data_IF_637798618269
#
_entry.id   IF_637798618269
#
_cell.length_a   1.000
_cell.length_b   1.000
_cell.length_c   1.000
_cell.angle_alpha   90.00
_cell.angle_beta   90.00
_cell.angle_gamma   90.00
#
_symmetry.space_group_name_H-M   'P 1'
#
loop_
_entity.id
_entity.type
_entity.pdbx_description
1 polymer ?
#
# COMPACT_ATOMS: atom_id res chain seq x y z
N UNK A 1 8.84 -24.61 -14.13
CA UNK A 1 8.77 -23.60 -13.25
C UNK A 1 9.22 -23.49 -12.24
N UNK A 2 10.35 -23.37 -11.08
CA UNK A 2 10.75 -23.40 -9.96
C UNK A 2 9.86 -22.75 -9.11
N UNK A 3 8.84 -23.19 -8.43
CA UNK A 3 8.79 -22.36 -6.83
C UNK A 3 9.25 -21.15 -6.62
N UNK A 4 10.29 -21.16 -5.99
CA UNK A 4 11.62 -20.30 -5.61
C UNK A 4 11.51 -19.25 -7.15
N UNK A 5 11.46 -19.56 -8.16
CA UNK A 5 11.84 -18.94 -9.00
C UNK A 5 11.00 -17.76 -9.26
N UNK A 6 9.95 -18.30 -9.58
CA UNK A 6 8.28 -18.06 -9.33
C UNK A 6 8.24 -17.00 -8.43
N UNK A 7 8.45 -16.92 -7.10
CA UNK A 7 8.68 -15.98 -6.22
C UNK A 7 9.72 -14.90 -6.29
N UNK A 8 11.00 -15.13 -6.83
CA UNK A 8 12.08 -14.36 -6.49
C UNK A 8 11.14 -12.91 -7.72
N UNK A 9 10.68 -13.64 -8.71
CA UNK A 9 10.21 -12.65 -9.58
C UNK A 9 9.34 -12.20 -9.35
N UNK A 10 7.86 -12.59 -8.72
CA UNK A 10 6.68 -12.06 -8.77
C UNK A 10 7.46 -10.63 -7.25
N UNK A 11 8.01 -11.10 -5.90
CA UNK A 11 8.54 -10.63 -5.23
C UNK A 11 9.61 -9.05 -5.18
N UNK A 12 10.27 -9.42 -5.84
CA UNK A 12 11.12 -8.24 -6.55
C UNK A 12 10.07 -7.35 -7.43
N UNK A 13 9.31 -7.41 -8.32
CA UNK A 13 8.69 -6.90 -8.93
C UNK A 13 7.28 -6.00 -7.93
N UNK A 14 7.11 -7.38 -7.07
CA UNK A 14 6.05 -6.06 -5.84
C UNK A 14 6.90 -5.25 -5.07
N UNK A 15 8.85 -5.53 -4.94
CA UNK A 15 8.94 -4.88 -4.08
C UNK A 15 9.72 -3.50 -4.72
N UNK A 16 9.84 -3.76 -6.17
CA UNK A 16 9.97 -2.54 -7.00
C UNK A 16 8.63 -1.47 -7.13
N UNK A 17 7.75 -2.33 -7.09
CA UNK A 17 6.28 -1.25 -6.84
C UNK A 17 5.99 -0.77 -5.76
N UNK A 18 6.33 -0.74 -4.49
CA UNK A 18 5.85 -0.70 -3.26
C UNK A 18 6.57 0.40 -3.37
N UNK A 19 8.14 0.46 -3.84
CA UNK A 19 9.01 1.35 -3.61
C UNK A 19 8.40 2.83 -4.23
N UNK A 20 8.09 2.64 -5.63
CA UNK A 20 7.36 3.61 -6.68
C UNK A 20 5.93 4.02 -6.02
N UNK A 21 5.17 3.51 -6.20
CA UNK A 21 4.28 3.74 -4.95
C UNK A 21 4.37 4.55 -3.79
N UNK A 22 5.36 4.06 -2.92
CA UNK A 22 5.13 4.82 -2.01
C UNK A 22 5.78 5.89 -2.00
N UNK A 23 6.86 6.21 -2.39
CA UNK A 23 7.31 7.20 -2.79
C UNK A 23 6.52 7.66 -3.90
N UNK A 24 5.49 7.62 -4.59
CA UNK A 24 4.56 8.43 -5.11
C UNK A 24 3.88 8.61 -4.48
N UNK A 25 3.47 8.27 -3.21
CA UNK A 25 2.59 8.95 -2.17
C UNK A 25 2.96 9.96 -0.98
N UNK A 26 4.25 9.89 -0.80
CA UNK A 26 5.06 11.08 -0.32
C UNK A 26 5.17 12.52 -0.90
N UNK A 27 5.27 12.09 -2.29
CA UNK A 27 5.77 13.43 -3.27
C UNK A 27 4.30 14.30 -3.61
N UNK A 28 3.36 13.21 -4.00
CA UNK A 28 2.25 13.62 -5.02
C UNK A 28 0.88 12.84 -4.14
N UNK A 29 0.47 13.27 -2.96
CA UNK A 29 -0.35 12.79 -2.09
C UNK A 29 -1.85 12.53 -2.84
N UNK A 30 -2.38 13.68 -3.72
CA UNK A 30 -3.46 14.08 -4.70
C UNK A 30 -3.63 12.71 -5.29
N UNK A 31 -2.60 12.46 -6.19
CA UNK A 31 -2.65 10.95 -6.90
C UNK A 31 -3.06 9.75 -6.14
N UNK A 32 -2.44 9.69 -5.09
CA UNK A 32 -2.23 8.34 -4.36
C UNK A 32 -3.54 8.08 -3.18
N UNK A 33 -4.31 9.53 -3.49
CA UNK A 33 -6.03 9.42 -2.67
C UNK A 33 -6.46 8.80 -3.49
N UNK A 34 -6.71 9.24 -4.70
CA UNK A 34 -7.82 8.31 -5.77
C UNK A 34 -8.00 6.76 -5.69
N UNK A 35 -6.94 6.28 -5.00
CA UNK A 35 -7.17 4.44 -5.03
C UNK A 35 -7.80 4.10 -4.42
N UNK A 36 -7.61 5.06 -3.04
CA UNK A 36 -8.66 4.76 -1.75
C UNK A 36 -9.80 5.34 -1.70
N UNK A 37 -10.15 6.42 -2.76
CA UNK A 37 -11.77 6.49 -3.30
C UNK A 37 -11.62 7.79 -2.44
N UNK A 38 -10.59 8.41 -1.80
CA UNK A 38 -10.80 9.79 -0.76
C UNK A 38 -10.43 11.02 -1.97
N UNK A 39 -10.56 11.35 -2.60
CA UNK A 39 -10.22 12.65 -3.37
C UNK A 39 -9.94 13.52 -2.08
N UNK A 40 -8.78 14.31 -2.35
CA UNK A 40 -8.44 15.25 -1.41
C UNK A 40 -9.03 16.55 -2.42
N UNK A 41 -9.41 17.56 -1.46
CA UNK A 41 -10.25 19.04 -2.77
C UNK A 41 -8.86 19.72 -2.58
N UNK A 42 -8.13 19.70 -3.33
CA UNK A 42 -7.25 21.18 -3.18
C UNK A 42 -8.04 22.34 -3.03
N UNK A 43 -8.21 23.25 -1.59
CA UNK A 43 -8.70 24.19 -2.71
C UNK A 43 -8.47 25.18 -3.54
N UNK A 44 -9.25 25.70 -3.78
CA UNK A 44 -8.96 26.71 -5.34
C UNK A 44 -7.93 27.84 -4.56
N UNK A 45 -7.27 28.39 -5.32
CA UNK A 45 -5.95 29.00 -5.06
C UNK A 45 -6.88 30.71 -5.00
N UNK A 46 -7.30 31.05 -4.02
CA UNK A 46 -7.82 32.26 -3.29
C UNK A 46 -8.08 33.45 -4.37
N UNK A 47 -9.32 33.10 -4.55
CA UNK A 47 -10.15 34.89 -5.27
C UNK A 47 -10.24 35.05 -3.49
N UNK A 48 -9.50 36.97 -3.34
CA UNK A 48 -9.57 37.26 -2.56
C UNK A 48 -10.89 37.56 -2.42
N UNK A 49 -12.11 37.41 -1.58
CA UNK A 49 -13.29 37.52 -1.13
C UNK A 49 -13.96 36.96 -0.03
N UNK A 50 -13.94 37.79 1.33
CA UNK A 50 -14.76 37.22 1.96
C UNK A 50 -16.06 36.82 2.25
N UNK A 51 -16.33 35.62 1.56
CA UNK A 51 -17.61 35.73 2.25
C UNK A 51 -18.22 34.51 3.08
N UNK A 52 -18.64 34.74 4.33
CA UNK A 52 -18.84 33.51 4.57
C UNK A 52 -19.48 32.89 4.42
N UNK A 53 -19.30 31.29 4.06
CA UNK A 53 -19.92 30.18 4.29
C UNK A 53 -19.45 29.28 5.14
N UNK A 54 -19.79 28.46 5.49
CA UNK A 54 -19.41 27.37 6.68
C UNK A 54 -18.38 26.71 6.49
N UNK A 55 -17.70 27.08 7.42
CA UNK A 55 -16.27 25.75 7.74
C UNK A 55 -16.70 24.58 7.18
N UNK A 56 -16.09 24.15 6.33
CA UNK A 56 -16.31 22.84 5.69
C UNK A 56 -14.82 22.06 6.60
N UNK A 57 -14.99 21.12 7.15
CA UNK A 57 -13.84 20.48 8.41
C UNK A 57 -12.98 20.42 7.17
N UNK A 58 -11.89 21.09 7.64
CA UNK A 58 -10.70 21.91 7.70
C UNK A 58 -9.62 20.27 8.00
N UNK A 59 -10.58 19.84 9.10
CA UNK A 59 -9.33 18.55 9.88
C UNK A 59 -9.66 17.43 9.09
N UNK A 60 -10.43 17.28 8.17
CA UNK A 60 -10.95 15.68 7.38
C UNK A 60 -9.64 15.82 6.14
N UNK A 61 -9.21 16.75 5.42
CA UNK A 61 -7.95 16.96 4.17
C UNK A 61 -7.13 16.71 4.95
N UNK A 62 -6.28 17.61 6.16
CA UNK A 62 -5.14 17.16 7.01
C UNK A 62 -4.92 15.58 7.35
N UNK A 63 -6.06 15.07 8.07
CA UNK A 63 -5.97 13.67 8.24
C UNK A 63 -5.93 12.76 7.23
N UNK A 64 -6.66 13.01 5.98
CA UNK A 64 -6.41 12.48 4.86
C UNK A 64 -4.89 12.31 4.56
N UNK A 65 -4.63 13.34 4.53
CA UNK A 65 -3.30 13.84 3.70
C UNK A 65 -2.21 13.34 4.74
N UNK A 66 -1.88 12.75 5.90
CA UNK A 66 -1.47 12.40 7.31
C UNK A 66 -1.39 10.54 7.09
N UNK A 67 -2.62 10.14 6.99
CA UNK A 67 -2.77 9.25 6.56
C UNK A 67 -2.40 8.65 5.38
N UNK A 68 -1.99 8.86 4.14
CA UNK A 68 -2.04 9.05 2.90
C UNK A 68 -0.36 8.97 2.94
N UNK A 69 0.41 10.29 3.79
CA UNK A 69 1.45 9.91 4.44
C UNK A 69 2.92 9.03 5.31
N UNK A 70 1.34 8.49 5.97
CA UNK A 70 1.67 7.13 6.68
C UNK A 70 1.99 5.75 5.82
N UNK A 71 0.51 5.25 4.89
CA UNK A 71 0.84 5.07 3.89
C UNK A 71 2.08 4.67 2.70
N UNK A 72 2.31 5.74 2.80
CA UNK A 72 3.29 6.18 1.67
C UNK A 72 4.64 5.14 2.12
N UNK A 73 5.22 5.49 3.15
CA UNK A 73 5.83 5.35 3.95
C UNK A 73 6.26 3.95 4.42
N UNK A 74 4.75 3.23 5.03
CA UNK A 74 4.81 1.75 5.07
C UNK A 74 4.81 1.08 4.02
N UNK A 75 4.66 1.56 2.58
CA UNK A 75 5.06 0.82 1.08
C UNK A 75 6.25 1.29 0.57
N UNK A 76 6.68 2.29 0.81
CA UNK A 76 8.25 2.73 0.64
C UNK A 76 9.80 1.65 1.55
N UNK A 77 8.85 1.67 2.96
CA UNK A 77 9.98 1.15 3.62
C UNK A 77 9.81 -0.98 3.47
N UNK A 78 8.63 -1.32 3.20
CA UNK A 78 8.34 -2.61 2.58
C UNK A 78 9.38 -2.48 1.35
N UNK A 79 8.71 -2.14 0.49
CA UNK A 79 9.62 -2.69 -0.75
C UNK A 79 11.53 -2.31 -0.51
N UNK A 80 11.84 -1.51 0.52
CA UNK A 80 13.38 -1.42 0.77
C UNK A 80 13.72 -2.30 1.47
N UNK A 81 12.83 -2.80 2.43
CA UNK A 81 13.16 -4.01 3.16
C UNK A 81 13.64 -5.36 2.60
N UNK A 82 12.50 -5.60 1.70
CA UNK A 82 12.38 -6.85 0.61
C UNK A 82 13.48 -6.88 0.14
N UNK A 83 14.05 -5.21 -0.72
CA UNK A 83 14.91 -5.43 -1.44
C UNK A 83 16.49 -5.52 -0.55
N UNK A 84 16.60 -5.32 0.37
CA UNK A 84 17.63 -5.57 1.21
C UNK A 84 17.51 -7.31 1.34
N UNK A 85 16.99 -7.48 1.54
CA UNK A 85 16.78 -9.12 2.39
C UNK A 85 16.88 -10.04 0.33
N UNK A 86 16.54 -9.64 -0.48
CA UNK A 86 16.66 -10.28 -1.96
C UNK A 86 18.62 -10.09 -2.06
N UNK A 87 18.77 -8.60 -2.04
CA UNK A 87 20.32 -8.54 -2.27
C UNK A 87 21.44 -9.64 -1.51
N UNK A 88 20.88 -10.08 -0.21
CA UNK A 88 21.76 -10.44 0.82
C UNK A 88 21.35 -12.14 0.64
N UNK A 89 20.38 -12.38 -0.64
CA UNK A 89 20.10 -13.87 -1.19
C UNK A 89 18.97 -14.42 0.00
N UNK A 90 18.18 -13.25 0.87
CA UNK A 90 17.97 -14.07 1.76
C UNK A 90 16.17 -14.66 1.44
N UNK A 91 15.81 -15.53 0.59
CA UNK A 91 14.63 -15.47 -0.11
C UNK A 91 13.59 -16.25 0.70
N UNK A 92 13.96 -17.07 2.12
CA UNK A 92 12.66 -17.43 2.71
C UNK A 92 12.77 -16.65 4.05
N UNK A 93 13.35 -15.67 4.36
CA UNK A 93 13.51 -14.75 5.31
C UNK A 93 12.12 -13.78 4.30
N UNK A 94 12.23 -13.13 3.13
CA UNK A 94 11.20 -12.40 2.82
C UNK A 94 10.28 -13.03 2.23
N UNK A 95 10.44 -14.12 2.13
CA UNK A 95 8.95 -14.72 1.96
C UNK A 95 8.00 -14.92 3.33
N UNK A 96 8.50 -15.33 4.34
CA UNK A 96 8.15 -15.18 5.78
C UNK A 96 7.64 -13.73 5.96
N UNK A 97 8.24 -12.95 5.57
CA UNK A 97 7.83 -11.09 5.94
C UNK A 97 6.59 -10.93 5.18
N UNK A 98 6.46 -11.65 3.63
CA UNK A 98 5.38 -11.32 2.97
C UNK A 98 4.54 -12.01 2.84
N UNK A 99 4.47 -13.55 3.70
CA UNK A 99 3.48 -13.88 3.89
C UNK A 99 2.45 -13.80 4.98
N UNK A 100 3.12 -12.64 6.18
CA UNK A 100 2.68 -12.15 6.83
C UNK A 100 2.04 -10.82 6.66
N UNK A 101 3.15 -10.08 6.18
CA UNK A 101 2.13 -8.74 5.60
C UNK A 101 0.96 -8.95 4.39
N UNK A 102 1.39 -9.94 4.03
CA UNK A 102 -0.53 -9.76 2.83
C UNK A 102 -1.42 -10.31 3.59
N UNK A 103 -1.13 -11.09 4.36
CA UNK A 103 -2.73 -11.34 5.47
C UNK A 103 -2.72 -10.23 6.29
N UNK A 104 -2.16 -9.89 7.02
CA UNK A 104 -2.07 -8.65 8.22
C UNK A 104 -2.55 -7.15 7.51
N UNK A 105 -1.62 -6.98 6.41
CA UNK A 105 -1.75 -5.53 5.86
C UNK A 105 -2.92 -5.38 5.09
N UNK A 106 -2.34 -5.99 4.02
CA UNK A 106 -3.76 -6.25 2.80
C UNK A 106 -5.06 -6.68 3.33
N UNK A 107 -5.17 -7.45 4.43
CA UNK A 107 -6.79 -8.30 4.82
C UNK A 107 -7.21 -7.23 5.05
N UNK A 108 -6.11 -6.43 6.36
CA UNK A 108 -6.92 -5.50 7.36
C UNK A 108 -7.31 -3.93 6.49
N UNK A 109 -6.79 -3.95 5.39
CA UNK A 109 -7.13 -2.71 4.57
C UNK A 109 -8.12 -3.07 3.72
N UNK A 110 -8.23 -4.38 3.12
CA UNK A 110 -9.62 -4.56 2.31
C UNK A 110 -11.06 -4.69 3.45
N UNK A 111 -10.63 -5.20 4.63
CA UNK A 111 -11.62 -5.41 6.03
C UNK A 111 -12.20 -3.83 5.86
N UNK A 112 -11.30 -2.87 6.30
CA UNK A 112 -11.84 -1.45 6.22
C UNK A 112 -12.05 -0.72 5.11
N UNK A 113 -12.28 -0.73 3.83
CA UNK A 113 -12.55 -0.39 2.70
C UNK A 113 -13.79 -1.16 2.41
N UNK A 114 -14.25 -2.46 3.05
CA UNK A 114 -15.30 -3.35 2.73
C UNK A 114 -16.12 -2.45 3.83
N UNK A 115 -15.71 -1.93 5.08
CA UNK A 115 -16.66 -1.66 6.02
C UNK A 115 -17.04 -0.07 5.74
N UNK A 116 -16.01 0.42 5.19
CA UNK A 116 -16.97 1.60 4.61
C UNK A 116 -17.30 1.57 3.48
N UNK A 117 -17.99 0.83 3.24
CA UNK A 117 -18.85 0.59 1.79
C UNK A 117 -18.34 -0.03 0.92
N UNK A 118 -16.64 0.40 0.33
CA UNK A 118 -16.03 0.50 -0.66
C UNK A 118 -15.67 -1.07 -0.91
N UNK A 119 -16.34 -1.77 -1.42
CA UNK A 119 -16.06 -3.41 -1.57
C UNK A 119 -15.17 -3.28 -2.74
N UNK A 120 -15.18 -3.11 -3.67
CA UNK A 120 -14.84 -3.22 -4.84
C UNK A 120 -12.82 -2.80 -4.46
N UNK A 121 -12.92 -1.64 -3.99
CA UNK A 121 -11.68 -1.07 -3.09
C UNK A 121 -10.60 -1.96 -2.26
N UNK A 122 -11.94 -2.60 -1.38
CA UNK A 122 -11.70 -3.52 -0.60
C UNK A 122 -10.81 -4.81 -1.38
N UNK A 123 -11.83 -5.54 -2.13
CA UNK A 123 -11.46 -6.78 -2.72
C UNK A 123 -9.42 -5.93 -3.80
N UNK A 124 -9.57 -5.04 -4.64
CA UNK A 124 -8.22 -4.61 -5.03
C UNK A 124 -7.26 -4.54 -4.02
N UNK A 125 -7.40 -4.19 -3.51
CA UNK A 125 -6.50 -4.07 -2.01
C UNK A 125 -5.88 -5.38 -0.75
N UNK A 126 -7.05 -6.05 -1.15
CA UNK A 126 -6.61 -7.53 -0.28
C UNK A 126 -6.45 -8.64 -0.90
N UNK A 127 -7.06 -9.18 -2.47
CA UNK A 127 -6.67 -9.76 -3.09
C UNK A 127 -5.06 -9.95 -3.39
N UNK A 128 -4.29 -8.94 -4.28
CA UNK A 128 -3.10 -9.19 -4.49
C UNK A 128 -1.89 -9.70 -3.22
N UNK A 129 -2.43 -9.25 -2.07
CA UNK A 129 -1.71 -9.07 -1.26
C UNK A 129 -1.71 -10.83 -0.40
N UNK A 130 -2.67 -11.03 -0.65
CA UNK A 130 -3.38 -12.71 -0.59
C UNK A 130 -2.92 -13.76 -1.08
N UNK A 131 -3.02 -13.28 -2.54
CA UNK A 131 -1.89 -14.00 -3.64
C UNK A 131 -0.44 -14.44 -3.26
N UNK A 132 0.18 -13.39 -2.98
CA UNK A 132 1.47 -13.20 -2.36
C UNK A 132 2.17 -14.25 -1.03
N UNK A 133 0.66 -13.58 -0.35
CA UNK A 133 1.26 -13.99 0.89
C UNK A 133 0.95 -15.83 0.90
N UNK A 134 0.08 -16.66 0.13
CA UNK A 134 -0.03 -17.68 -0.42
C UNK A 134 0.81 -18.41 -0.73
N UNK A 135 1.85 -17.42 -2.08
CA UNK A 135 2.79 -18.04 -2.73
C UNK A 135 4.13 -18.24 -1.86
N UNK A 136 3.98 -17.03 -0.82
CA UNK A 136 5.42 -16.84 0.20
C UNK A 136 5.02 -18.12 1.22
N UNK A 137 4.22 -18.34 1.61
CA UNK A 137 3.67 -19.47 2.51
C UNK A 137 4.26 -20.90 1.83
N UNK A 138 3.66 -20.98 0.70
CA UNK A 138 4.15 -22.29 -0.20
C UNK A 138 5.98 -22.28 -0.02
N UNK A 139 6.82 -20.74 -0.55
CA UNK A 139 7.90 -21.47 -0.42
C UNK A 139 8.20 -21.52 0.69
N UNK A 140 8.20 -20.57 1.80
CA UNK A 140 8.48 -21.39 3.49
C UNK A 140 8.39 -22.29 3.53
N UNK A 141 6.93 -23.30 3.25
CA UNK A 141 6.76 -24.93 3.79
C UNK A 141 7.59 -25.09 2.75
N UNK A 142 7.58 -25.67 1.44
CA UNK A 142 8.41 -26.81 0.47
C UNK A 142 9.93 -25.92 -0.27
N UNK A 143 10.36 -24.78 0.17
CA UNK A 143 11.76 -24.42 -0.32
C UNK A 143 12.66 -24.02 0.90
N UNK A 144 12.08 -24.20 2.10
CA UNK A 144 12.61 -23.20 2.97
C UNK A 144 13.25 -24.56 4.22
#
# INVERSE_FOLDING_TARGET
>A
MSLLLTFKAISLTFSLLAITTGLQALLLPTSFSKSFGIPIHTPPPNPINPSYSNPEPLTTDAAVRSYISLMGIRQFTTGLTLLIFASQGKWIEMATILSILGFVVAGTDGIFLWKAGKRGQGIFHALPGALIAILSCAVVLFEG
#
